data_IF_027821828813
#
_entry.id   IF_027821828813
#
_cell.length_a   1.000
_cell.length_b   1.000
_cell.length_c   1.000
_cell.angle_alpha   90.00
_cell.angle_beta   90.00
_cell.angle_gamma   90.00
#
_symmetry.space_group_name_H-M   'P 1'
#
loop_
_entity.id
_entity.type
_entity.pdbx_description
1 polymer ?
#
# COMPACT_ATOMS: atom_id res chain seq x y z
N UNK A 1 32.93 -32.73 14.25
CA UNK A 1 31.54 -33.40 13.48
C UNK A 1 30.57 -32.96 13.79
N UNK A 2 30.19 -33.13 15.32
CA UNK A 2 28.95 -32.78 15.59
C UNK A 2 28.90 -31.40 15.99
N UNK A 3 30.00 -30.55 16.29
CA UNK A 3 30.11 -29.25 16.33
C UNK A 3 29.74 -28.51 14.94
N UNK A 4 29.41 -28.85 13.54
CA UNK A 4 29.33 -28.43 12.41
C UNK A 4 28.48 -28.14 12.30
N UNK A 5 27.51 -29.80 12.87
CA UNK A 5 26.00 -30.12 12.45
C UNK A 5 25.59 -28.85 13.48
N UNK A 6 25.86 -28.60 14.46
CA UNK A 6 24.60 -27.68 15.61
C UNK A 6 24.92 -26.15 15.13
N UNK A 7 26.32 -26.07 14.92
CA UNK A 7 26.50 -24.61 13.57
C UNK A 7 25.16 -24.45 13.23
N UNK A 8 25.32 -24.60 11.47
CA UNK A 8 24.36 -25.21 11.14
C UNK A 8 23.00 -25.11 11.13
N UNK A 9 22.24 -25.55 12.37
CA UNK A 9 20.94 -25.90 12.31
C UNK A 9 21.22 -24.28 12.98
N UNK A 10 21.45 -23.66 13.89
CA UNK A 10 21.59 -22.52 14.26
C UNK A 10 21.71 -21.02 13.22
N UNK A 11 22.03 -21.34 12.36
CA UNK A 11 22.83 -20.20 11.31
C UNK A 11 20.90 -20.44 10.60
N UNK A 12 20.56 -21.40 10.20
CA UNK A 12 18.87 -21.59 9.97
C UNK A 12 17.70 -20.90 10.63
N UNK A 13 17.82 -21.32 12.01
CA UNK A 13 17.10 -21.01 12.59
C UNK A 13 17.05 -19.62 12.96
N UNK A 14 17.95 -18.66 12.73
CA UNK A 14 18.16 -17.69 12.87
C UNK A 14 17.71 -16.73 11.58
N UNK A 15 17.98 -17.33 10.57
CA UNK A 15 17.75 -16.87 9.46
C UNK A 15 15.98 -16.73 8.93
N UNK A 16 15.31 -17.96 9.57
CA UNK A 16 13.81 -18.06 9.41
C UNK A 16 13.06 -16.93 10.81
N UNK A 17 14.04 -16.81 11.67
CA UNK A 17 13.07 -15.63 12.53
C UNK A 17 13.66 -14.17 12.22
N UNK A 18 14.73 -13.64 11.34
CA UNK A 18 14.29 -12.79 10.34
C UNK A 18 13.26 -12.35 9.70
N UNK A 19 13.19 -12.94 8.78
CA UNK A 19 12.33 -13.32 7.40
C UNK A 19 10.42 -12.65 7.98
N UNK A 20 10.29 -13.34 9.08
CA UNK A 20 9.28 -13.51 9.78
C UNK A 20 8.26 -12.08 10.17
N UNK A 21 7.35 -11.75 9.52
CA UNK A 21 6.83 -10.50 9.77
C UNK A 21 5.57 -11.42 10.02
N UNK A 22 4.61 -10.62 11.09
CA UNK A 22 3.56 -11.32 11.69
C UNK A 22 2.26 -10.72 10.62
N UNK A 23 1.30 -11.54 10.46
CA UNK A 23 -0.10 -11.26 10.03
C UNK A 23 -0.32 -9.65 10.18
N UNK A 24 -0.32 -9.30 11.30
CA UNK A 24 -0.81 -8.07 11.95
C UNK A 24 -0.08 -6.94 11.31
N UNK A 25 1.45 -6.80 11.12
CA UNK A 25 2.09 -6.22 11.01
C UNK A 25 2.12 -5.85 9.37
N UNK A 26 1.85 -6.80 8.49
CA UNK A 26 2.00 -7.19 7.63
C UNK A 26 0.72 -6.31 6.68
N UNK A 27 -0.33 -5.87 7.52
CA UNK A 27 -1.41 -5.35 7.42
C UNK A 27 -0.99 -3.81 8.03
N UNK A 28 -0.50 -3.78 8.48
CA UNK A 28 -0.37 -2.44 9.59
C UNK A 28 0.44 -1.72 8.66
N UNK A 29 1.41 -2.47 8.06
CA UNK A 29 2.62 -1.55 7.31
C UNK A 29 1.71 -1.45 5.83
N UNK A 30 1.01 -1.90 5.58
CA UNK A 30 0.12 -1.26 4.08
C UNK A 30 -0.85 -0.17 4.62
N UNK A 31 -1.03 -0.09 5.39
CA UNK A 31 -1.81 0.80 6.05
C UNK A 31 -1.35 2.40 5.90
N UNK A 32 -0.04 2.04 6.51
CA UNK A 32 1.05 2.95 7.00
C UNK A 32 1.21 3.31 5.56
N UNK A 33 1.67 2.67 4.58
CA UNK A 33 1.70 3.14 3.15
C UNK A 33 0.40 4.20 2.52
N UNK A 34 -0.77 3.58 2.63
CA UNK A 34 -1.15 4.37 1.72
C UNK A 34 -1.72 5.86 2.90
N UNK A 35 -0.97 5.73 3.85
CA UNK A 35 -1.57 6.85 4.91
C UNK A 35 -0.46 7.59 4.18
N UNK A 36 0.92 7.79 3.87
CA UNK A 36 1.93 8.26 3.15
C UNK A 36 1.31 8.36 2.02
N UNK A 37 0.85 7.73 1.36
CA UNK A 37 -0.01 8.15 -0.09
C UNK A 37 -0.57 9.28 -0.15
N UNK A 38 -1.63 8.66 0.71
CA UNK A 38 -2.76 10.28 1.18
C UNK A 38 -2.08 11.23 1.10
N UNK A 39 -0.95 12.14 2.14
CA UNK A 39 -0.18 12.57 2.18
C UNK A 39 0.56 13.18 1.19
N UNK A 40 0.53 12.43 0.35
CA UNK A 40 2.18 12.70 -0.82
C UNK A 40 1.05 13.12 -1.98
N UNK A 41 -0.41 11.96 -2.30
CA UNK A 41 -1.29 13.03 -3.16
C UNK A 41 -1.65 14.20 -2.78
N UNK A 42 -1.79 14.95 -1.76
CA UNK A 42 -2.23 15.92 -1.41
C UNK A 42 -1.15 16.72 -1.51
N UNK A 43 0.10 16.46 -1.79
CA UNK A 43 1.25 17.62 -2.04
C UNK A 43 1.54 17.77 -3.48
N UNK A 44 1.01 16.72 -4.28
CA UNK A 44 0.99 16.99 -5.35
C UNK A 44 -0.06 17.77 -6.07
N UNK A 45 -1.66 17.27 -5.51
CA UNK A 45 -2.36 18.05 -5.56
C UNK A 45 -2.38 19.46 -5.60
N UNK A 46 -1.63 19.96 -4.73
CA UNK A 46 -1.47 21.48 -4.06
C UNK A 46 -0.58 21.66 -5.19
N UNK A 47 0.78 21.04 -5.98
CA UNK A 47 1.69 21.72 -6.51
C UNK A 47 1.63 21.19 -7.79
N UNK A 48 0.09 20.93 -8.45
CA UNK A 48 0.31 20.76 -9.62
C UNK A 48 -0.09 21.52 -10.73
N UNK A 49 0.73 21.74 -11.81
CA UNK A 49 0.70 22.72 -12.61
C UNK A 49 -0.12 22.89 -13.69
N UNK A 50 -0.84 21.72 -13.66
CA UNK A 50 -2.36 21.72 -14.47
C UNK A 50 -3.74 21.44 -13.92
N UNK A 51 -4.40 22.26 -14.07
CA UNK A 51 -6.01 21.94 -13.69
C UNK A 51 -6.55 20.53 -13.34
N UNK A 52 -5.98 19.79 -14.84
CA UNK A 52 -6.66 18.51 -14.87
C UNK A 52 -6.26 17.62 -14.03
N UNK A 53 -4.56 17.79 -13.91
CA UNK A 53 -4.28 17.00 -12.89
C UNK A 53 -4.47 17.65 -11.58
N UNK A 54 -4.92 18.51 -11.33
CA UNK A 54 -5.10 18.60 -9.80
C UNK A 54 -6.42 18.04 -9.48
N UNK A 55 -7.13 18.47 -10.66
CA UNK A 55 -9.02 17.80 -10.08
C UNK A 55 -8.73 16.09 -9.75
N UNK A 56 -7.88 15.10 -10.68
CA UNK A 56 -7.49 14.14 -11.03
C UNK A 56 -6.93 13.73 -9.50
N UNK A 57 -5.90 14.10 -8.93
CA UNK A 57 -5.42 14.45 -7.81
C UNK A 57 -6.20 14.15 -6.65
N UNK A 58 -7.08 15.33 -6.61
CA UNK A 58 -8.03 15.46 -5.47
C UNK A 58 -9.21 14.02 -5.49
N UNK A 59 -9.29 13.87 -6.63
CA UNK A 59 -10.28 12.33 -6.85
C UNK A 59 -9.70 11.40 -6.37
N UNK A 60 -8.32 11.10 -6.74
CA UNK A 60 -7.60 9.68 -6.15
C UNK A 60 -7.44 9.78 -5.26
N UNK A 61 -7.14 10.74 -4.33
CA UNK A 61 -6.82 10.92 -2.58
C UNK A 61 -8.25 10.14 -2.24
N UNK A 62 -9.23 10.46 -2.80
CA UNK A 62 -10.81 10.22 -1.98
C UNK A 62 -10.68 8.80 -1.90
N UNK A 63 -10.34 8.17 -3.28
CA UNK A 63 -10.57 6.69 -3.60
C UNK A 63 -9.07 5.81 -2.70
N UNK A 64 -7.75 6.61 -2.30
CA UNK A 64 -7.08 5.94 -1.42
C UNK A 64 -7.88 5.82 0.03
N UNK A 65 -8.32 7.32 0.48
CA UNK A 65 -8.94 7.05 1.38
C UNK A 65 -9.99 6.39 1.92
N UNK A 66 -11.03 6.08 1.22
CA UNK A 66 -12.03 5.08 1.04
C UNK A 66 -11.29 3.63 1.44
N UNK A 67 -10.43 3.39 0.38
CA UNK A 67 -10.07 2.05 0.51
C UNK A 67 -8.89 2.27 1.99
N UNK A 68 -8.57 2.70 2.27
CA UNK A 68 -7.90 2.70 3.70
C UNK A 68 -9.10 2.59 4.68
N UNK A 69 -9.93 2.81 4.85
CA UNK A 69 -10.97 2.70 5.70
C UNK A 69 -11.07 1.39 5.54
N UNK A 70 -11.27 0.79 4.67
CA UNK A 70 -12.15 -0.47 4.46
C UNK A 70 -11.38 -1.65 4.92
N UNK A 71 -9.42 -1.35 4.56
CA UNK A 71 -9.08 -2.18 4.79
C UNK A 71 -8.57 -2.67 6.11
N UNK A 72 -8.96 -1.42 6.96
CA UNK A 72 -8.34 -0.97 8.24
C UNK A 72 -9.61 -1.59 9.20
N UNK A 73 -10.93 -1.39 8.70
CA UNK A 73 -11.97 -2.20 9.21
C UNK A 73 -12.22 -3.37 8.96
N UNK A 74 -12.24 -3.81 8.29
CA UNK A 74 -11.78 -5.80 7.95
C UNK A 74 -10.74 -6.29 8.71
N UNK A 75 -9.60 -5.29 8.28
CA UNK A 75 -8.45 -5.97 9.55
C UNK A 75 -8.86 -5.95 10.84
N UNK A 76 -9.57 -5.12 11.35
CA UNK A 76 -9.97 -5.08 13.09
C UNK A 76 -11.00 -6.09 13.24
N UNK A 77 -11.67 -6.58 12.44
CA UNK A 77 -13.02 -7.45 12.01
C UNK A 77 -12.65 -8.71 12.17
N UNK A 78 -11.03 -9.16 11.28
CA UNK A 78 -10.49 -10.43 11.78
C UNK A 78 -9.56 -10.67 12.58
N UNK A 79 -8.11 -9.67 12.90
CA UNK A 79 -7.14 -9.77 13.50
C UNK A 79 -7.79 -8.93 15.32
N UNK A 80 -8.40 -8.43 15.52
CA UNK A 80 -8.77 -7.40 16.77
C UNK A 80 -8.14 -5.84 16.01
N UNK A 81 -8.30 -4.97 17.37
CA UNK A 81 -8.70 -3.75 17.39
C UNK A 81 -6.98 -2.79 16.66
N UNK A 82 -6.57 -1.92 16.44
CA UNK A 82 -5.36 -1.28 16.52
C UNK A 82 -5.75 -0.68 17.77
N UNK A 83 -4.16 -0.25 18.28
CA UNK A 83 -3.20 0.63 18.24
C UNK A 83 -3.63 2.02 17.70
N UNK A 84 -4.72 2.73 18.86
CA UNK A 84 -4.46 3.97 18.59
C UNK A 84 -4.05 4.86 17.65
N UNK A 85 -2.38 4.66 17.88
CA UNK A 85 -1.18 5.19 17.92
C UNK A 85 -0.25 4.79 16.45
N UNK A 86 -0.76 3.44 15.74
CA UNK A 86 -0.18 2.55 15.09
C UNK A 86 -0.04 3.20 13.58
N UNK A 87 -0.60 4.13 13.19
CA UNK A 87 -0.19 4.64 12.20
C UNK A 87 0.08 6.38 12.14
N UNK A 88 1.20 6.17 11.47
CA UNK A 88 2.21 7.23 11.45
C UNK A 88 1.97 7.61 9.86
N UNK A 89 1.97 6.65 9.19
CA UNK A 89 2.17 7.04 7.44
C UNK A 89 3.49 7.00 7.73
N UNK A 90 3.87 6.36 6.18
CA UNK A 90 5.43 6.27 5.54
C UNK A 90 5.74 6.79 3.97
N UNK A 91 6.72 8.05 4.10
CA UNK A 91 6.83 8.75 3.14
C UNK A 91 7.09 8.45 2.02
N UNK A 92 6.61 9.22 1.09
CA UNK A 92 6.74 8.48 -0.43
C UNK A 92 7.63 9.79 -0.95
N UNK A 93 8.48 9.49 -1.59
CA UNK A 93 9.20 9.61 -2.48
C UNK A 93 9.22 10.48 -4.05
N UNK A 94 8.18 10.05 -4.32
CA UNK A 94 7.95 10.54 -5.45
C UNK A 94 6.98 11.87 -6.00
N UNK A 95 7.72 12.49 -6.84
CA UNK A 95 7.82 14.41 -7.72
C UNK A 95 6.54 14.45 -8.02
N UNK A 96 6.21 13.62 -8.45
CA UNK A 96 5.03 13.81 -10.13
C UNK A 96 4.37 12.55 -9.80
N UNK A 97 2.67 13.12 -10.45
CA UNK A 97 1.62 12.38 -10.42
C UNK A 97 2.42 10.67 -11.43
N UNK A 98 3.35 10.82 -12.38
CA UNK A 98 3.52 9.38 -13.17
C UNK A 98 4.40 8.59 -11.70
N UNK A 99 4.97 9.08 -11.27
CA UNK A 99 6.03 8.47 -10.54
C UNK A 99 5.54 7.82 -9.23
N UNK A 100 4.04 8.93 -8.63
CA UNK A 100 3.40 8.44 -7.60
C UNK A 100 2.68 7.13 -7.92
N UNK A 101 1.50 7.01 -9.02
CA UNK A 101 1.01 6.40 -9.05
C UNK A 101 1.58 4.58 -9.64
N UNK A 102 2.56 4.89 -10.41
CA UNK A 102 3.48 3.77 -10.79
C UNK A 102 3.71 3.17 -8.57
N UNK A 103 4.45 4.04 -8.09
CA UNK A 103 4.82 3.67 -6.75
C UNK A 103 3.44 2.70 -6.05
N UNK A 104 2.40 3.56 -6.25
CA UNK A 104 1.70 3.03 -5.62
C UNK A 104 1.08 1.38 -6.34
N UNK A 105 1.26 1.47 -7.35
CA UNK A 105 0.43 0.23 -8.29
C UNK A 105 1.86 -0.76 -7.47
N UNK A 106 2.89 -0.50 -7.57
CA UNK A 106 3.86 -1.69 -7.15
C UNK A 106 3.42 -1.89 -5.76
N UNK A 107 3.19 -1.59 -4.95
CA UNK A 107 3.40 -1.41 -3.71
C UNK A 107 1.66 -1.73 -3.46
N UNK A 108 0.81 -1.50 -3.88
CA UNK A 108 -0.41 -2.52 -3.52
C UNK A 108 -0.58 -3.96 -4.26
N UNK A 109 -0.15 -3.92 -6.08
CA UNK A 109 0.07 -5.38 -5.84
C UNK A 109 1.11 -6.23 -5.12
N UNK A 110 2.26 -5.63 -4.39
CA UNK A 110 2.93 -6.54 -3.34
C UNK A 110 2.09 -7.03 -2.27
N UNK A 111 1.26 -5.88 -1.97
CA UNK A 111 0.21 -6.21 -0.90
C UNK A 111 -0.34 -7.45 -1.26
N UNK A 112 -0.88 -7.22 -2.68
CA UNK A 112 -2.15 -8.46 -3.09
C UNK A 112 -2.02 -9.59 -3.28
N UNK A 113 -0.80 -9.56 -3.56
CA UNK A 113 0.24 -11.10 -3.44
C UNK A 113 0.58 -11.79 -2.91
N UNK A 114 0.83 -11.37 -1.37
CA UNK A 114 0.94 -11.74 -0.53
C UNK A 114 -0.17 -11.63 0.98
N UNK A 115 -1.31 -11.42 0.56
CA UNK A 115 -2.48 -11.37 1.27
C UNK A 115 -2.57 -13.33 1.57
N UNK A 116 -2.90 -13.59 2.79
CA UNK A 116 -2.94 -14.87 2.89
C UNK A 116 -4.43 -15.51 2.60
N UNK A 117 -4.08 -16.69 1.66
CA UNK A 117 -5.28 -17.52 1.46
C UNK A 117 -6.43 -18.04 2.05
N UNK A 118 -6.42 -17.62 3.43
CA UNK A 118 -7.75 -18.19 4.47
C UNK A 118 -8.50 -17.51 3.87
N UNK A 119 -10.24 -17.79 4.03
CA UNK A 119 -11.57 -17.35 3.49
C UNK A 119 -11.60 -15.97 4.28
N UNK A 120 -10.95 -15.37 5.54
CA UNK A 120 -11.38 -14.20 6.07
C UNK A 120 -10.45 -13.48 5.40
N UNK A 121 -9.53 -12.80 4.59
CA UNK A 121 -9.28 -12.21 3.66
C UNK A 121 -9.85 -12.32 2.51
N UNK A 122 -11.09 -13.08 2.04
CA UNK A 122 -11.55 -12.49 1.11
C UNK A 122 -12.30 -11.33 0.88
N UNK A 123 -13.09 -10.60 1.29
CA UNK A 123 -13.06 -9.58 1.80
C UNK A 123 -11.92 -8.09 1.18
N UNK A 124 -10.86 -8.58 2.07
CA UNK A 124 -9.90 -7.63 1.80
C UNK A 124 -9.39 -8.32 -0.16
N UNK A 125 -9.02 -8.99 -0.12
CA UNK A 125 -8.42 -9.57 -1.44
C UNK A 125 -9.43 -8.67 -2.52
N UNK A 126 -10.52 -8.64 -2.51
CA UNK A 126 -12.03 -8.28 -3.57
C UNK A 126 -11.80 -6.53 -3.68
N UNK A 127 -11.62 -5.95 -2.57
CA UNK A 127 -11.26 -4.24 -2.62
C UNK A 127 -10.32 -3.99 -3.05
N UNK A 128 -9.14 -5.08 -2.69
CA UNK A 128 -7.63 -4.60 -2.77
C UNK A 128 -8.00 -4.79 -4.78
N UNK A 129 -8.56 -5.53 -5.11
CA UNK A 129 -8.83 -5.79 -6.99
C UNK A 129 -9.35 -4.37 -7.42
N UNK A 130 -10.19 -3.77 -6.38
CA UNK A 130 -11.16 -2.90 -7.08
C UNK A 130 -10.31 -1.59 -6.89
N UNK A 131 -9.38 -1.42 -5.88
CA UNK A 131 -8.58 -0.52 -5.73
C UNK A 131 -7.42 -0.66 -7.17
N UNK A 132 -6.72 -2.04 -7.34
CA UNK A 132 -6.43 -1.64 -8.51
C UNK A 132 -6.77 -1.32 -9.93
N UNK A 133 -8.10 -1.47 -10.13
CA UNK A 133 -8.80 -1.33 -11.02
C UNK A 133 -8.74 0.01 -10.92
N UNK A 134 -8.90 0.13 -10.18
CA UNK A 134 -8.76 2.42 -10.02
C UNK A 134 -7.64 2.68 -10.10
N UNK A 135 -6.37 2.23 -9.56
CA UNK A 135 -4.98 2.83 -9.61
C UNK A 135 -5.02 2.67 -11.44
N UNK A 136 -5.02 1.76 -12.17
CA UNK A 136 -4.64 1.46 -13.77
C UNK A 136 -5.58 2.54 -14.40
N UNK A 137 -6.78 2.83 -13.73
CA UNK A 137 -7.33 4.35 -14.56
C UNK A 137 -7.18 5.89 -14.54
N UNK A 138 -6.30 5.54 -13.12
CA UNK A 138 -5.57 6.91 -12.72
C UNK A 138 -4.51 6.88 -13.20
N UNK A 139 -3.99 5.81 -13.46
CA UNK A 139 -2.49 5.79 -14.40
C UNK A 139 -3.03 6.11 -15.83
N UNK A 140 -4.06 5.92 -16.57
CA UNK A 140 -4.42 6.44 -17.51
C UNK A 140 -4.59 8.29 -17.67
N UNK A 141 -5.47 8.33 -16.69
CA UNK A 141 -5.34 9.76 -16.54
C UNK A 141 -4.22 10.67 -16.67
N UNK A 142 -3.32 10.19 -15.56
CA UNK A 142 -2.50 11.02 -15.38
C UNK A 142 -1.33 10.77 -16.58
N UNK A 143 -1.27 10.31 -17.54
CA UNK A 143 -0.48 9.81 -19.15
C UNK A 143 -1.05 11.07 -19.80
N UNK A 144 -2.58 10.84 -19.84
CA UNK A 144 -2.86 11.51 -20.90
C UNK A 144 -3.00 13.12 -20.78
N UNK A 145 -2.81 13.37 -19.17
CA UNK A 145 -2.79 14.84 -18.61
C UNK A 145 -1.37 15.65 -19.38
N UNK A 146 0.28 14.12 -18.86
CA UNK A 146 0.93 14.69 -19.59
C UNK A 146 1.40 14.78 -20.34
N UNK A 147 0.44 14.43 -21.88
CA UNK A 147 0.76 14.08 -22.98
C UNK A 147 0.09 15.42 -23.40
N UNK A 148 -0.86 15.70 -23.17
CA UNK A 148 -2.04 16.93 -23.39
C UNK A 148 -2.14 18.26 -22.62
N UNK A 149 -1.78 19.02 -23.28
CA UNK A 149 -1.90 20.60 -22.61
C UNK A 149 -2.87 21.15 -22.11
N UNK A 150 -4.12 20.63 -21.79
CA UNK A 150 -5.54 20.96 -21.18
C UNK A 150 -5.70 21.53 -19.87
#
# INVERSE_FOLDING_TARGET
MIDTLFSEVNINTSKEETTQISTEQFFINFINKLEGFKTKCKNLHWSAPKKNIHVYLDDFLSVISDYQDSIAEDYQGILGHMNPNVIEGVKSQSLNAIDFINEVKIATETFYNNIPSDTCYVGIKSETETFIHNIFKYKYLFEICDIRSY
#
